data_IF_440277905509
#
_entry.id   IF_440277905509
#
_cell.length_a   1.000
_cell.length_b   1.000
_cell.length_c   1.000
_cell.angle_alpha   90.00
_cell.angle_beta   90.00
_cell.angle_gamma   90.00
#
_symmetry.space_group_name_H-M   'P 1'
#
loop_
_entity.id
_entity.type
_entity.pdbx_description
1 polymer ?
#
# COMPACT_ATOMS: atom_id res chain seq x y z
N UNK A 1 -10.38 20.67 10.53
CA UNK A 1 -10.46 21.92 9.42
C UNK A 1 -8.91 21.65 8.42
N UNK A 2 -8.76 21.01 7.40
CA UNK A 2 -7.33 21.24 7.07
C UNK A 2 -7.89 21.81 5.64
N UNK A 3 -7.16 23.30 5.12
CA UNK A 3 -7.93 23.57 3.98
C UNK A 3 -7.38 23.33 2.78
N UNK A 4 -7.84 23.01 1.82
CA UNK A 4 -7.66 22.06 0.22
C UNK A 4 -6.86 23.80 0.20
N UNK A 5 -6.03 23.51 -0.40
CA UNK A 5 -4.96 24.17 -1.36
C UNK A 5 -5.45 24.23 -3.01
N UNK A 6 -5.61 25.22 -3.45
CA UNK A 6 -6.24 25.24 -4.73
C UNK A 6 -4.71 24.83 -5.65
N UNK A 7 -4.77 23.88 -5.90
CA UNK A 7 -3.44 23.53 -6.90
C UNK A 7 -3.71 23.69 -8.13
N UNK A 8 -2.97 24.28 -8.84
CA UNK A 8 -2.94 24.66 -10.46
C UNK A 8 -3.37 23.57 -11.43
N UNK A 9 -3.48 23.29 -12.67
CA UNK A 9 -4.05 22.31 -13.19
C UNK A 9 -2.53 21.78 -13.72
N UNK A 10 -2.37 20.20 -13.29
CA UNK A 10 -1.41 19.35 -13.67
C UNK A 10 -0.12 19.18 -12.26
N UNK A 11 -0.44 20.64 -10.93
CA UNK A 11 0.84 19.70 -9.84
C UNK A 11 -0.68 19.12 -8.75
N UNK A 12 -0.08 18.20 -8.27
CA UNK A 12 -0.89 17.32 -7.38
C UNK A 12 -0.06 17.29 -6.34
N UNK A 13 -1.01 17.90 -4.87
CA UNK A 13 0.03 17.61 -4.27
C UNK A 13 0.44 16.18 -3.67
N UNK A 14 1.90 16.47 -3.09
CA UNK A 14 2.78 15.03 -2.75
C UNK A 14 1.88 14.05 -1.33
N UNK A 15 0.93 14.96 -0.30
CA UNK A 15 0.13 13.99 0.17
C UNK A 15 -1.08 13.29 -0.66
N UNK A 16 -1.63 13.86 -1.47
CA UNK A 16 -2.90 12.77 -2.55
C UNK A 16 -2.10 11.88 -3.06
N UNK A 17 -0.79 11.87 -4.04
CA UNK A 17 0.06 10.64 -4.47
C UNK A 17 0.47 9.91 -3.23
N UNK A 18 0.88 10.02 -2.40
CA UNK A 18 0.70 9.01 -0.80
C UNK A 18 -0.49 8.89 -0.66
N UNK A 19 -1.67 9.12 -0.40
CA UNK A 19 -2.75 8.56 -0.10
C UNK A 19 -3.22 7.64 -1.51
N UNK A 20 -3.43 8.18 -2.67
CA UNK A 20 -3.40 7.05 -3.82
C UNK A 20 -2.84 5.78 -4.12
N UNK A 21 -1.30 5.87 -3.66
CA UNK A 21 -0.83 4.58 -3.37
C UNK A 21 -0.79 3.71 -2.20
N UNK A 22 -1.28 4.27 -0.99
CA UNK A 22 -2.01 3.75 0.37
C UNK A 22 -3.12 2.82 -0.16
N UNK A 23 -4.05 3.61 -0.74
CA UNK A 23 -5.68 3.39 -1.15
C UNK A 23 -4.90 1.80 -1.97
N UNK A 24 -4.14 1.99 -2.72
CA UNK A 24 -4.09 0.87 -4.02
C UNK A 24 -3.44 -0.29 -3.18
N UNK A 25 -2.89 -0.39 -1.86
CA UNK A 25 -2.03 -1.18 -0.92
C UNK A 25 -3.32 -1.54 -0.55
N UNK A 26 -4.78 -1.08 -0.30
CA UNK A 26 -5.56 -1.53 0.78
C UNK A 26 -6.25 -2.80 0.16
N UNK A 27 -7.46 -2.93 1.36
CA UNK A 27 -8.39 -4.47 0.67
C UNK A 27 -10.04 -2.90 0.52
N UNK A 28 -10.16 -3.14 -0.55
CA UNK A 28 -11.36 -2.60 -1.26
C UNK A 28 -12.53 -2.69 -0.03
N UNK A 29 -12.55 -3.67 0.32
CA UNK A 29 -14.00 -4.51 1.64
C UNK A 29 -13.51 -3.58 2.69
N UNK A 30 -12.27 -3.11 2.94
CA UNK A 30 -11.93 -2.09 4.24
C UNK A 30 -12.88 -1.05 4.01
N UNK A 31 -12.98 -0.34 2.96
CA UNK A 31 -13.96 0.52 2.22
C UNK A 31 -15.28 0.53 1.77
N UNK A 32 -16.00 -0.85 2.19
CA UNK A 32 -17.36 -1.01 1.77
C UNK A 32 -17.01 -0.95 0.40
N UNK A 33 -16.20 -1.44 -0.04
CA UNK A 33 -16.51 -2.02 -1.74
C UNK A 33 -16.37 -2.80 -2.10
N UNK A 34 -17.44 -3.70 -3.19
CA UNK A 34 -17.84 -5.12 -3.31
C UNK A 34 -16.76 -5.55 -4.47
N UNK A 35 -15.66 -5.19 -4.12
CA UNK A 35 -14.53 -5.23 -5.21
C UNK A 35 -13.41 -5.96 -4.36
N UNK A 36 -12.73 -7.21 -5.17
CA UNK A 36 -11.56 -7.86 -4.59
C UNK A 36 -10.32 -7.39 -4.84
N UNK A 37 -10.25 -6.21 -5.73
CA UNK A 37 -9.04 -5.37 -6.12
C UNK A 37 -9.49 -4.62 -6.55
N UNK A 38 -8.34 -3.40 -6.01
CA UNK A 38 -8.40 -2.05 -6.87
C UNK A 38 -7.74 -2.34 -8.55
N UNK A 39 -8.30 -1.49 -9.00
CA UNK A 39 -8.37 -0.79 -10.45
C UNK A 39 -7.74 0.45 -10.64
N UNK A 40 -7.32 0.53 -11.47
CA UNK A 40 -6.88 1.98 -11.60
C UNK A 40 -8.24 3.01 -11.67
N UNK A 41 -9.23 2.53 -12.62
CA UNK A 41 -10.38 2.93 -13.02
C UNK A 41 -11.14 2.80 -11.67
N UNK A 42 -11.26 1.99 -10.61
CA UNK A 42 -12.04 2.01 -9.40
C UNK A 42 -10.75 3.19 -8.46
N UNK A 43 -9.72 3.38 -8.67
CA UNK A 43 -9.06 4.16 -7.63
C UNK A 43 -9.84 5.58 -8.40
N UNK A 44 -9.29 6.40 -9.41
CA UNK A 44 -9.72 7.09 -10.10
C UNK A 44 -11.35 7.69 -9.96
N UNK A 45 -12.41 6.66 -9.68
CA UNK A 45 -13.57 6.63 -9.17
C UNK A 45 -14.10 7.22 -8.00
N UNK A 46 -13.38 6.39 -7.07
CA UNK A 46 -13.28 6.02 -5.40
C UNK A 46 -12.51 7.48 -4.53
N UNK A 47 -11.79 8.08 -5.25
CA UNK A 47 -11.10 9.41 -5.03
C UNK A 47 -11.85 10.65 -5.05
N UNK A 48 -12.27 10.38 -6.31
CA UNK A 48 -13.27 11.54 -6.55
C UNK A 48 -14.73 11.57 -5.68
N UNK A 49 -14.98 10.45 -5.45
CA UNK A 49 -16.34 9.91 -4.76
C UNK A 49 -16.64 10.39 -3.32
N UNK A 50 -15.03 10.01 -2.47
CA UNK A 50 -14.93 10.09 -1.53
C UNK A 50 -14.06 12.11 -1.19
N UNK A 51 -14.14 12.88 -2.16
CA UNK A 51 -13.83 13.84 -2.17
C UNK A 51 -12.00 14.29 -1.52
N UNK A 52 -11.34 12.87 -2.35
CA UNK A 52 -9.84 13.34 -2.56
C UNK A 52 -9.30 14.34 -3.07
N UNK A 53 -9.59 14.07 -3.95
CA UNK A 53 -9.56 14.99 -5.85
C UNK A 53 -10.69 15.18 -6.46
N UNK A 54 -10.91 16.42 -7.31
CA UNK A 54 -12.34 17.08 -8.05
C UNK A 54 -12.38 16.10 -9.32
N UNK A 55 -10.99 16.25 -9.84
CA UNK A 55 -10.87 15.07 -11.11
C UNK A 55 -9.19 14.79 -11.44
N UNK A 56 -8.95 13.69 -11.36
CA UNK A 56 -7.86 12.80 -11.71
C UNK A 56 -7.89 11.79 -13.04
N UNK A 57 -6.94 11.76 -14.19
CA UNK A 57 -6.77 11.28 -15.02
C UNK A 57 -6.29 9.72 -14.77
N UNK A 58 -7.17 8.50 -14.84
CA UNK A 58 -6.15 6.87 -15.06
C UNK A 58 -5.11 6.59 -15.30
N UNK A 59 -4.71 7.76 -16.16
CA UNK A 59 -3.18 7.66 -16.46
C UNK A 59 -2.27 8.54 -15.71
N UNK A 60 -2.60 8.97 -15.02
CA UNK A 60 -2.08 10.02 -13.51
C UNK A 60 -1.81 9.09 -13.18
N UNK A 61 -2.54 8.27 -12.16
CA UNK A 61 -2.74 7.45 -11.22
C UNK A 61 -1.69 6.00 -11.99
N UNK A 62 -1.96 5.37 -13.29
CA UNK A 62 -1.47 4.37 -13.84
C UNK A 62 0.54 4.62 -13.35
N UNK A 63 0.95 6.03 -13.99
CA UNK A 63 2.01 6.40 -13.99
C UNK A 63 2.85 6.72 -12.41
N UNK A 64 1.59 6.99 -11.59
CA UNK A 64 1.90 6.97 -10.22
C UNK A 64 2.54 5.88 -9.47
N UNK A 65 1.76 4.88 -9.37
CA UNK A 65 1.82 3.45 -9.58
C UNK A 65 3.01 2.69 -10.18
N UNK A 66 3.30 2.71 -10.89
CA UNK A 66 4.23 1.95 -11.97
C UNK A 66 5.69 3.06 -11.97
N UNK A 67 5.57 4.07 -11.20
CA UNK A 67 6.99 4.58 -10.80
C UNK A 67 7.53 3.79 -9.82
N UNK A 68 6.82 3.46 -8.66
CA UNK A 68 6.95 2.34 -7.31
C UNK A 68 7.07 1.14 -7.51
N UNK A 69 6.71 0.63 -8.54
CA UNK A 69 6.21 -0.79 -9.01
C UNK A 69 4.87 -1.15 -8.26
N UNK A 70 3.90 -0.81 -8.07
CA UNK A 70 3.07 -0.87 -6.85
C UNK A 70 2.02 -1.04 -8.19
N UNK A 71 1.55 -2.90 -8.17
CA UNK A 71 0.43 -3.33 -9.35
C UNK A 71 -0.23 -4.09 -8.45
N UNK A 72 -1.52 -3.85 -7.73
CA UNK A 72 -2.57 -3.89 -7.25
C UNK A 72 -3.57 -5.30 -7.91
N UNK A 73 -3.25 -4.98 -9.30
CA UNK A 73 -4.02 -5.53 -9.99
C UNK A 73 -3.23 -6.75 -10.89
N UNK A 74 -2.30 -6.61 -10.91
CA UNK A 74 -1.24 -7.63 -11.81
C UNK A 74 -1.06 -9.30 -11.12
N UNK A 75 -0.88 -8.86 -10.03
CA UNK A 75 -0.69 -10.24 -9.17
C UNK A 75 -1.77 -10.33 -7.99
N UNK A 76 -1.95 -11.67 -7.72
CA UNK A 76 -2.68 -12.05 -6.41
C UNK A 76 -1.29 -12.51 -5.63
N UNK A 77 -0.79 -10.71 -4.95
CA UNK A 77 -0.21 -10.78 -4.59
C UNK A 77 -0.19 -11.03 -2.85
N UNK A 78 0.27 -12.39 -2.01
CA UNK A 78 0.49 -12.71 -1.36
C UNK A 78 1.09 -11.74 -0.21
N UNK A 79 1.38 -10.51 -0.43
CA UNK A 79 1.68 -9.53 0.33
C UNK A 79 0.57 -8.99 1.08
N UNK A 80 0.49 -9.87 2.13
CA UNK A 80 -0.32 -9.54 3.27
C UNK A 80 0.11 -9.25 4.38
N UNK A 81 -0.29 -7.46 4.49
CA UNK A 81 -0.34 -7.03 6.15
C UNK A 81 -1.09 -7.33 6.81
N UNK A 82 -1.34 -8.78 7.71
CA UNK A 82 -2.10 -9.37 8.11
C UNK A 82 -2.11 -10.65 8.68
N UNK A 83 -0.55 -10.28 9.39
CA UNK A 83 -0.33 -11.50 10.95
C UNK A 83 -0.18 -10.12 12.41
N UNK A 84 -1.17 -10.09 12.86
CA UNK A 84 -0.63 -9.43 14.19
C UNK A 84 0.52 -9.84 14.71
N UNK A 85 0.46 -11.47 14.05
CA UNK A 85 1.91 -11.58 15.07
C UNK A 85 2.92 -11.61 14.17
N UNK A 86 2.79 -10.73 12.84
CA UNK A 86 4.20 -10.77 12.26
C UNK A 86 5.64 -10.70 12.55
N UNK A 87 5.77 -9.23 13.64
CA UNK A 87 6.53 -9.15 14.51
C UNK A 87 6.93 -9.70 14.96
N UNK A 88 6.86 -10.64 15.81
CA UNK A 88 7.19 -11.81 16.98
C UNK A 88 7.84 -12.89 15.92
N UNK A 89 6.88 -13.20 14.92
CA UNK A 89 7.20 -14.00 14.42
C UNK A 89 8.44 -13.95 13.27
N UNK A 90 8.57 -13.04 12.60
CA UNK A 90 10.05 -12.18 11.81
C UNK A 90 10.84 -12.13 12.66
N UNK A 91 11.11 -11.52 13.85
CA UNK A 91 11.73 -11.90 14.95
C UNK A 91 12.39 -12.99 15.20
N UNK A 92 11.71 -14.09 15.09
CA UNK A 92 12.33 -15.58 15.25
C UNK A 92 12.87 -16.01 14.11
N UNK A 93 12.56 -15.56 12.76
CA UNK A 93 13.25 -15.77 11.72
C UNK A 93 14.74 -15.28 11.61
N UNK A 94 14.47 -13.98 11.91
CA UNK A 94 16.12 -12.71 12.12
C UNK A 94 17.09 -13.56 13.15
N UNK A 95 16.29 -14.07 14.37
CA UNK A 95 16.75 -14.84 15.32
C UNK A 95 18.09 -15.39 14.64
N UNK A 96 17.44 -16.55 13.99
CA UNK A 96 17.93 -17.51 13.33
C UNK A 96 18.87 -17.45 12.10
N UNK A 97 18.77 -15.60 11.27
CA UNK A 97 19.80 -15.58 10.32
C UNK A 97 20.70 -14.96 11.89
N UNK A 98 20.90 -14.82 12.56
CA UNK A 98 21.82 -14.32 13.62
C UNK A 98 22.27 -15.47 14.50
N UNK A 99 22.19 -16.82 14.11
CA UNK A 99 22.08 -17.59 15.09
C UNK A 99 21.84 -18.04 15.91
N UNK A 100 20.89 -17.07 16.92
CA UNK A 100 20.16 -16.90 18.07
C UNK A 100 19.07 -17.64 17.78
N UNK A 101 19.42 -18.09 19.08
CA UNK A 101 17.33 -19.21 19.62
C UNK A 101 17.52 -18.78 21.16
N UNK A 102 15.78 -18.45 21.13
CA UNK A 102 15.31 -18.19 22.41
C UNK A 102 16.71 -17.72 22.94
N UNK A 103 17.26 -16.21 22.76
CA UNK A 103 18.05 -15.99 23.05
C UNK A 103 19.41 -16.49 23.45
N UNK A 104 19.62 -17.54 23.18
CA UNK A 104 20.97 -18.04 23.14
C UNK A 104 21.82 -18.43 21.97
N UNK A 105 23.08 -18.49 21.46
CA UNK A 105 23.57 -19.11 20.26
C UNK A 105 23.15 -20.44 20.38
N UNK A 106 23.36 -20.15 19.00
CA UNK A 106 23.31 -21.56 18.03
C UNK A 106 24.75 -22.54 17.98
N UNK A 107 24.73 -23.46 18.48
CA UNK A 107 26.32 -24.58 18.30
C UNK A 107 26.92 -23.84 17.38
N UNK A 108 28.17 -24.41 17.06
CA UNK A 108 29.05 -24.65 16.06
C UNK A 108 28.02 -25.42 14.80
N UNK A 109 28.26 -25.38 13.42
CA UNK A 109 27.70 -26.53 12.65
C UNK A 109 28.87 -27.23 12.36
N UNK A 110 28.75 -28.80 12.99
CA UNK A 110 29.40 -30.15 12.52
C UNK A 110 29.53 -29.98 10.99
#
# INVERSE_FOLDING_TARGET
>A
MKGSARVGPGFFPPELVVQIKALACELPSAYQQPLSRWSVSDLSRYAQRCGLVATISQSTIWRWLNQDAIRPWRYRCWIFPRDPLFAPKAGRVLDLYHRIWDGQPLGEQE
#
